data_IF_732064795566
#
_entry.id   IF_732064795566
#
_cell.length_a   1.000
_cell.length_b   1.000
_cell.length_c   1.000
_cell.angle_alpha   90.00
_cell.angle_beta   90.00
_cell.angle_gamma   90.00
#
_symmetry.space_group_name_H-M   'P 1'
#
loop_
_entity.id
_entity.type
_entity.pdbx_description
1 polymer ?
#
# COMPACT_ATOMS: atom_id res chain seq x y z
N UNK A 1 9.81 15.66 -4.50
CA UNK A 1 8.19 16.00 -4.18
C UNK A 1 8.07 14.89 -3.27
N UNK A 2 7.63 16.09 -2.31
CA UNK A 2 7.04 15.25 -0.97
C UNK A 2 5.27 15.29 -1.01
N UNK A 3 5.64 14.04 -0.66
CA UNK A 3 3.65 13.34 -0.85
C UNK A 3 3.47 13.08 0.25
N UNK A 4 2.46 13.77 0.82
CA UNK A 4 1.72 13.10 2.13
C UNK A 4 0.73 12.50 2.18
N UNK A 5 0.54 10.90 2.45
CA UNK A 5 -0.55 10.28 2.26
C UNK A 5 -1.28 10.09 3.46
N UNK A 6 -2.80 10.15 3.75
CA UNK A 6 -3.67 10.53 4.89
C UNK A 6 -4.67 8.82 4.77
N UNK A 7 -4.64 7.86 5.20
CA UNK A 7 -5.63 7.03 5.26
C UNK A 7 -6.15 7.06 6.70
N UNK A 8 -7.77 6.98 6.61
CA UNK A 8 -8.66 6.61 7.54
C UNK A 8 -8.79 5.30 7.78
N UNK A 9 -9.44 4.60 9.38
CA UNK A 9 -9.67 3.43 9.50
C UNK A 9 -11.22 3.65 8.68
N UNK A 10 -11.68 2.57 8.52
CA UNK A 10 -12.97 2.14 7.47
C UNK A 10 -13.93 1.90 9.24
N UNK A 11 -15.12 1.95 9.33
CA UNK A 11 -16.12 2.25 10.40
C UNK A 11 -15.56 2.34 11.56
N UNK A 12 -15.24 3.82 11.55
CA UNK A 12 -15.04 4.37 12.22
C UNK A 12 -16.19 5.83 13.04
N UNK A 13 -17.37 5.04 12.66
CA UNK A 13 -18.72 5.95 13.09
C UNK A 13 -19.25 4.56 13.13
N UNK A 14 -18.85 3.49 13.11
CA UNK A 14 -19.47 1.78 13.52
C UNK A 14 -20.81 1.57 12.18
N UNK A 15 -20.24 0.23 11.98
CA UNK A 15 -21.76 -0.49 10.82
C UNK A 15 -22.47 -1.02 11.89
N UNK A 16 -23.45 -0.97 11.46
CA UNK A 16 -24.43 -1.70 12.49
C UNK A 16 -25.59 -2.59 11.88
N UNK A 17 -25.40 -3.54 11.56
CA UNK A 17 -26.73 -4.38 11.15
C UNK A 17 -27.49 -5.22 11.70
N UNK A 18 -28.59 -5.45 11.14
CA UNK A 18 -29.85 -5.78 11.30
C UNK A 18 -30.35 -6.68 10.31
N UNK A 19 -31.15 -8.01 11.21
CA UNK A 19 -31.73 -9.33 10.31
C UNK A 19 -33.27 -8.66 9.57
N UNK A 20 -33.61 -7.40 10.26
CA UNK A 20 -35.00 -7.17 9.08
C UNK A 20 -35.34 -5.46 9.64
N UNK A 21 -36.30 -4.97 8.71
CA UNK A 21 -36.77 -3.72 9.40
C UNK A 21 -37.26 -3.54 10.52
N UNK A 22 -37.86 -4.44 10.98
CA UNK A 22 -38.46 -4.53 12.06
C UNK A 22 -37.52 -4.66 13.83
N UNK A 23 -36.15 -5.26 13.43
CA UNK A 23 -35.50 -5.34 14.31
C UNK A 23 -34.57 -3.62 14.30
N UNK A 24 -34.86 -3.51 13.34
CA UNK A 24 -34.25 -1.59 12.81
C UNK A 24 -34.48 -1.21 14.00
N UNK A 25 -36.08 -0.91 14.02
CA UNK A 25 -37.10 -0.03 14.31
C UNK A 25 -37.35 -0.62 15.83
N UNK A 26 -36.74 -1.61 16.61
CA UNK A 26 -36.93 -1.73 17.54
C UNK A 26 -35.74 -2.12 17.75
N UNK A 27 -34.95 -1.99 17.61
CA UNK A 27 -32.97 -1.92 18.19
C UNK A 27 -32.47 -3.01 18.32
N UNK A 28 -32.93 -4.36 17.53
CA UNK A 28 -32.19 -5.54 17.67
C UNK A 28 -30.77 -5.79 17.07
N UNK A 29 -30.27 -4.95 17.24
CA UNK A 29 -28.88 -5.64 17.27
C UNK A 29 -28.19 -6.68 16.85
N UNK A 30 -27.84 -6.76 15.17
CA UNK A 30 -27.00 -8.14 14.94
C UNK A 30 -25.96 -8.33 15.04
N UNK A 31 -24.97 -7.50 14.51
CA UNK A 31 -23.60 -7.03 14.57
C UNK A 31 -22.99 -6.04 14.52
N UNK A 32 -22.23 -5.34 15.02
CA UNK A 32 -21.41 -4.02 15.07
C UNK A 32 -20.05 -4.08 14.57
N UNK A 33 -19.92 -3.74 13.48
CA UNK A 33 -17.90 -3.85 12.94
C UNK A 33 -17.97 -2.35 13.69
N UNK A 34 -17.24 -1.81 14.59
CA UNK A 34 -16.38 -1.04 14.69
C UNK A 34 -15.14 -0.82 14.81
N UNK A 35 -14.41 0.25 14.32
CA UNK A 35 -12.91 0.56 14.48
C UNK A 35 -12.30 2.23 14.46
N UNK A 36 -11.78 2.12 15.51
CA UNK A 36 -11.21 3.69 15.66
C UNK A 36 -9.74 3.79 16.44
N UNK A 37 -9.54 4.79 16.93
CA UNK A 37 -8.72 5.62 17.60
C UNK A 37 -8.75 4.65 19.50
N UNK A 38 -7.24 4.49 19.79
CA UNK A 38 -7.73 5.18 21.55
C UNK A 38 -8.67 5.85 22.00
N UNK A 39 -8.24 6.95 21.14
CA UNK A 39 -8.99 8.38 21.57
C UNK A 39 -10.55 8.37 20.67
N UNK A 40 -10.94 7.43 20.63
CA UNK A 40 -12.51 7.71 19.95
C UNK A 40 -12.21 8.88 18.70
N UNK A 41 -11.36 9.16 18.18
CA UNK A 41 -11.08 10.59 17.27
C UNK A 41 -10.67 9.81 16.34
N UNK A 42 -11.60 9.62 14.64
CA UNK A 42 -10.82 9.37 13.58
C UNK A 42 -9.74 9.78 13.17
N UNK A 43 -9.37 10.90 13.04
CA UNK A 43 -8.25 11.72 13.08
C UNK A 43 -6.75 10.84 13.90
N UNK A 44 -6.68 10.05 14.58
CA UNK A 44 -5.91 9.89 15.51
C UNK A 44 -5.68 8.51 15.19
N UNK A 45 -6.88 7.68 14.47
CA UNK A 45 -6.33 6.66 13.87
C UNK A 45 -6.02 6.97 12.21
N UNK A 46 -5.92 7.49 11.73
CA UNK A 46 -5.30 7.67 10.01
C UNK A 46 -3.79 7.75 10.14
N UNK A 47 -3.13 6.60 9.47
CA UNK A 47 -2.08 6.26 8.84
C UNK A 47 -1.67 7.70 8.33
N UNK A 48 -0.38 8.08 8.50
CA UNK A 48 0.28 9.38 7.99
C UNK A 48 1.38 8.98 7.69
N UNK A 49 2.03 9.04 6.14
CA UNK A 49 3.60 9.06 6.11
C UNK A 49 3.90 9.75 4.35
N UNK A 50 4.73 10.18 4.66
CA UNK A 50 5.60 10.90 3.59
C UNK A 50 6.54 10.07 2.56
N UNK A 51 6.32 10.28 1.17
CA UNK A 51 7.72 9.71 0.65
C UNK A 51 8.07 10.85 -0.50
N UNK A 52 9.03 10.91 -0.50
CA UNK A 52 10.25 11.27 -1.26
C UNK A 52 10.61 10.60 -2.60
N UNK A 53 10.90 11.60 -3.59
CA UNK A 53 11.45 10.47 -4.90
C UNK A 53 12.42 11.26 -5.48
N UNK A 54 13.77 10.53 -5.06
CA UNK A 54 14.89 11.33 -5.71
C UNK A 54 15.32 10.62 -6.97
N UNK A 55 15.39 11.40 -8.31
CA UNK A 55 15.51 10.99 -9.64
C UNK A 55 16.39 11.63 -10.34
N UNK A 56 17.84 10.77 -10.96
CA UNK A 56 18.77 11.37 -11.32
C UNK A 56 18.59 10.79 -13.05
N UNK A 57 18.88 10.98 -13.88
CA UNK A 57 19.08 10.30 -14.98
C UNK A 57 20.15 11.14 -16.14
N UNK A 58 20.68 10.24 -16.69
CA UNK A 58 21.91 11.04 -17.72
C UNK A 58 21.49 10.16 -19.33
N UNK A 59 21.53 10.49 -20.35
CA UNK A 59 21.48 10.23 -21.48
C UNK A 59 22.28 11.32 -22.65
N UNK A 60 22.86 10.25 -23.22
CA UNK A 60 23.63 10.44 -24.66
C UNK A 60 22.94 9.73 -25.99
N UNK A 61 23.06 10.41 -26.90
CA UNK A 61 22.59 9.76 -27.97
C UNK A 61 23.91 10.14 -29.39
N UNK A 62 24.29 8.91 -29.90
CA UNK A 62 25.73 9.08 -30.14
C UNK A 62 25.03 8.54 -31.87
N UNK A 63 25.15 9.58 -33.15
CA UNK A 63 24.77 9.18 -34.09
C UNK A 63 26.52 8.66 -34.86
N UNK A 64 26.58 7.03 -35.12
CA UNK A 64 27.75 6.60 -35.13
C UNK A 64 28.23 6.96 -36.32
N UNK A 65 27.33 7.06 -37.52
CA UNK A 65 27.25 7.44 -39.23
C UNK A 65 25.90 7.84 -39.51
N UNK A 66 25.97 8.22 -40.58
CA UNK A 66 24.60 8.88 -41.07
C UNK A 66 23.35 7.78 -41.49
N UNK A 67 23.70 6.32 -41.11
CA UNK A 67 22.85 5.47 -41.04
C UNK A 67 22.60 5.06 -39.90
N UNK A 68 23.28 4.71 -38.86
CA UNK A 68 23.06 4.35 -37.06
C UNK A 68 23.21 5.76 -35.95
N UNK A 69 22.14 5.16 -35.35
CA UNK A 69 21.66 5.88 -34.33
C UNK A 69 21.54 4.86 -33.00
N UNK A 70 22.85 5.23 -31.79
CA UNK A 70 22.90 5.07 -30.88
C UNK A 70 22.41 5.72 -29.45
N UNK A 71 21.14 5.59 -28.58
CA UNK A 71 21.37 6.22 -27.49
C UNK A 71 21.33 5.29 -25.94
N UNK A 72 22.22 5.39 -25.32
CA UNK A 72 22.83 4.90 -24.00
C UNK A 72 22.21 6.02 -22.94
N UNK A 73 21.20 5.55 -22.03
CA UNK A 73 20.71 6.14 -20.73
C UNK A 73 20.90 5.24 -19.85
N UNK A 74 20.81 6.20 -18.65
CA UNK A 74 21.06 5.28 -17.05
C UNK A 74 20.06 6.30 -16.25
N UNK A 75 19.20 5.51 -15.71
CA UNK A 75 18.11 6.21 -14.52
C UNK A 75 18.39 5.66 -13.35
N UNK A 76 18.58 6.68 -12.10
CA UNK A 76 18.30 5.80 -10.58
C UNK A 76 17.47 6.81 -10.26
N UNK A 77 16.82 6.09 -9.19
CA UNK A 77 15.45 6.42 -8.38
C UNK A 77 16.05 6.14 -6.87
N UNK A 78 15.15 6.90 -5.91
CA UNK A 78 15.85 6.40 -4.22
C UNK A 78 14.44 7.10 -3.89
N UNK A 79 13.83 6.30 -2.79
CA UNK A 79 12.82 6.96 -2.42
C UNK A 79 13.33 7.40 -0.85
N UNK A 80 12.76 8.32 -0.84
CA UNK A 80 13.12 8.94 0.79
C UNK A 80 11.71 8.49 1.53
N UNK A 81 11.94 8.35 3.26
CA UNK A 81 10.71 8.15 3.98
C UNK A 81 11.19 8.62 4.94
N UNK A 82 10.74 9.50 5.78
CA UNK A 82 11.20 9.71 7.30
C UNK A 82 10.26 9.49 8.25
N UNK A 83 8.70 8.42 8.11
CA UNK A 83 8.05 8.18 8.91
C UNK A 83 8.55 6.56 9.17
N UNK A 84 8.22 6.06 10.01
CA UNK A 84 8.03 4.49 10.51
C UNK A 84 6.54 4.46 11.16
N UNK A 85 6.21 2.62 10.56
CA UNK A 85 5.08 2.28 11.22
C UNK A 85 5.38 2.23 12.97
N UNK A 86 4.16 2.38 13.86
CA UNK A 86 4.54 1.86 15.19
C UNK A 86 4.85 0.66 15.42
N UNK A 87 6.01 0.52 16.21
CA UNK A 87 6.19 -1.42 16.30
C UNK A 87 5.07 -1.91 17.19
N UNK A 88 5.04 -2.81 16.99
CA UNK A 88 4.27 -3.61 18.03
C UNK A 88 4.63 -4.61 18.80
N UNK A 89 5.61 -5.00 19.65
CA UNK A 89 5.90 -5.82 20.42
C UNK A 89 5.55 -6.89 21.16
N UNK A 90 4.29 -6.64 20.59
CA UNK A 90 3.10 -7.79 20.92
C UNK A 90 2.82 -8.67 20.00
N UNK A 91 3.38 -8.59 18.49
CA UNK A 91 3.00 -9.36 17.43
C UNK A 91 3.84 -10.33 17.21
N UNK A 92 3.64 -11.53 16.63
CA UNK A 92 3.72 -12.88 17.36
C UNK A 92 3.06 -13.45 15.65
N UNK A 93 4.49 -14.35 15.13
CA UNK A 93 4.02 -15.35 14.10
C UNK A 93 3.48 -16.40 15.12
N UNK A 94 2.50 -17.00 14.06
CA UNK A 94 1.84 -17.74 14.73
C UNK A 94 2.16 -19.42 13.88
N UNK A 95 3.00 -20.41 14.36
CA UNK A 95 3.39 -21.54 13.77
C UNK A 95 3.29 -23.21 14.92
N UNK A 96 1.82 -23.23 13.98
CA UNK A 96 1.13 -24.33 14.67
C UNK A 96 1.09 -24.18 16.05
N UNK A 97 1.48 -25.03 17.50
CA UNK A 97 0.99 -25.14 18.74
C UNK A 97 2.54 -23.76 19.08
N UNK A 98 3.15 -23.22 18.43
CA UNK A 98 4.89 -22.34 18.64
C UNK A 98 4.33 -20.87 18.49
N UNK A 99 4.13 -20.09 19.72
CA UNK A 99 4.09 -18.30 18.84
C UNK A 99 5.81 -18.09 18.57
N UNK A 100 6.09 -17.74 17.70
CA UNK A 100 7.94 -17.02 17.41
C UNK A 100 7.58 -15.90 17.43
N UNK A 101 8.44 -14.79 17.70
CA UNK A 101 8.40 -13.39 17.58
C UNK A 101 8.21 -13.06 15.96
N UNK A 102 7.67 -12.44 15.21
CA UNK A 102 7.63 -12.44 13.72
C UNK A 102 8.60 -11.11 13.52
N UNK A 103 8.93 -11.20 12.53
CA UNK A 103 9.55 -10.28 11.91
C UNK A 103 9.25 -8.53 12.22
N UNK A 104 9.88 -7.61 12.31
CA UNK A 104 9.80 -6.23 12.93
C UNK A 104 8.37 -5.58 11.95
N UNK A 105 7.88 -5.10 12.12
CA UNK A 105 6.27 -4.41 11.64
C UNK A 105 7.05 -2.77 11.19
N UNK A 106 8.05 -2.62 11.72
CA UNK A 106 8.24 -0.82 12.05
C UNK A 106 9.50 -0.55 10.30
N UNK A 107 8.94 -1.31 9.63
CA UNK A 107 9.57 -1.22 8.48
C UNK A 107 9.41 -0.38 7.36
N UNK A 108 9.84 0.55 6.54
CA UNK A 108 9.93 1.46 6.04
C UNK A 108 10.25 1.71 4.26
N UNK A 109 10.08 2.42 3.58
CA UNK A 109 10.90 2.26 2.04
C UNK A 109 12.34 3.26 1.77
N UNK A 110 12.56 4.04 3.15
CA UNK A 110 13.46 5.03 3.08
C UNK A 110 14.96 4.15 3.09
N UNK A 111 15.52 4.68 1.96
CA UNK A 111 16.54 4.38 1.13
C UNK A 111 16.33 3.18 0.12
N UNK A 112 15.08 3.10 0.19
CA UNK A 112 15.09 2.12 -1.23
C UNK A 112 15.74 2.27 -3.00
N UNK A 113 16.04 2.12 -3.55
CA UNK A 113 16.68 2.02 -4.69
C UNK A 113 17.08 1.10 -5.93
N UNK A 114 17.11 2.36 -7.12
CA UNK A 114 17.04 0.97 -8.29
C UNK A 114 18.03 2.36 -9.62
N UNK A 115 19.19 1.34 -10.25
CA UNK A 115 19.13 2.09 -10.87
C UNK A 115 18.78 0.78 -12.40
N UNK A 116 18.61 1.96 -13.48
CA UNK A 116 17.70 1.68 -14.54
C UNK A 116 18.67 2.29 -15.96
N UNK A 117 19.65 1.20 -16.34
CA UNK A 117 20.08 1.08 -18.02
C UNK A 117 19.11 0.83 -18.93
N UNK A 118 19.30 1.74 -20.04
CA UNK A 118 18.54 1.51 -21.18
C UNK A 118 19.79 1.90 -22.49
N UNK A 119 19.31 0.94 -23.70
CA UNK A 119 20.26 1.17 -24.61
C UNK A 119 18.35 1.20 -26.08
N UNK A 120 19.57 2.10 -26.90
CA UNK A 120 18.33 2.16 -28.14
C UNK A 120 19.37 1.80 -29.55
N UNK A 121 18.90 1.16 -30.48
CA UNK A 121 19.65 1.23 -31.61
C UNK A 121 18.63 1.75 -32.68
N UNK A 122 18.76 2.52 -34.12
CA UNK A 122 18.08 2.57 -34.69
C UNK A 122 19.30 2.62 -36.06
N UNK A 123 18.82 1.86 -36.83
CA UNK A 123 19.67 1.17 -38.16
C UNK A 123 18.69 1.66 -39.07
N UNK A 124 19.21 2.34 -40.07
CA UNK A 124 18.64 2.54 -41.60
C UNK A 124 19.48 1.55 -42.57
N UNK A 125 18.64 0.46 -42.66
CA UNK A 125 19.63 -0.79 -43.27
C UNK A 125 19.35 0.05 -45.15
N UNK A 126 18.66 0.63 -45.34
CA UNK A 126 18.23 0.83 -46.83
C UNK A 126 17.57 2.01 -46.32
N UNK A 127 17.23 2.75 -47.58
CA UNK A 127 15.85 4.26 -47.65
C UNK A 127 15.30 3.83 -47.25
N UNK A 128 14.83 3.24 -47.61
CA UNK A 128 13.68 2.39 -47.57
C UNK A 128 12.76 1.46 -45.89
N UNK A 129 13.94 1.32 -45.11
CA UNK A 129 14.19 -0.14 -44.26
C UNK A 129 14.91 0.56 -43.03
N UNK A 130 14.06 1.03 -41.73
CA UNK A 130 14.33 1.34 -40.42
C UNK A 130 14.53 -0.27 -39.49
N UNK A 131 15.48 -0.55 -39.20
CA UNK A 131 15.69 -1.76 -38.15
C UNK A 131 15.81 -1.01 -36.50
N UNK A 132 14.78 -0.98 -35.53
CA UNK A 132 15.08 -0.49 -34.41
C UNK A 132 15.33 -1.40 -33.34
N UNK A 133 16.19 -0.98 -32.71
CA UNK A 133 16.59 -2.50 -31.25
C UNK A 133 15.98 -1.45 -29.51
N UNK A 134 15.87 -2.18 -28.50
CA UNK A 134 15.36 -1.51 -27.51
C UNK A 134 15.60 -2.13 -26.37
N UNK A 135 16.54 -1.94 -25.35
CA UNK A 135 16.73 -2.77 -24.40
C UNK A 135 16.28 -1.68 -22.90
N UNK A 136 15.47 -2.15 -22.35
CA UNK A 136 15.69 -1.18 -21.08
C UNK A 136 15.31 -1.76 -19.26
N UNK A 137 15.52 -1.63 -18.33
CA UNK A 137 14.97 -1.67 -17.17
C UNK A 137 13.91 -0.31 -16.71
N UNK A 138 12.98 -0.75 -16.12
CA UNK A 138 11.98 0.51 -15.81
C UNK A 138 10.84 0.08 -14.84
N UNK A 139 11.27 0.96 -13.78
CA UNK A 139 10.54 0.71 -12.25
C UNK A 139 8.97 1.23 -12.57
N UNK A 140 8.43 0.86 -11.44
CA UNK A 140 6.68 0.14 -11.26
C UNK A 140 6.54 1.45 -10.85
N UNK A 141 5.12 2.41 -11.32
CA UNK A 141 4.42 3.11 -10.22
C UNK A 141 4.22 2.57 -8.97
N UNK A 142 4.60 2.90 -7.71
CA UNK A 142 4.41 2.68 -6.06
C UNK A 142 3.45 3.19 -5.79
N UNK A 143 1.89 3.01 -6.09
CA UNK A 143 0.81 3.78 -5.18
C UNK A 143 0.91 3.90 -3.92
N UNK A 144 1.22 5.05 -3.26
CA UNK A 144 1.27 5.25 -1.61
C UNK A 144 0.18 4.40 -1.11
N UNK A 145 -1.12 4.24 -1.81
CA UNK A 145 -2.14 3.42 -0.61
C UNK A 145 -2.22 1.92 -0.83
N UNK A 146 -0.65 1.60 -0.97
CA UNK A 146 0.17 -0.18 -0.78
C UNK A 146 0.65 -0.12 0.46
N UNK A 147 1.24 1.18 1.07
CA UNK A 147 1.83 1.35 2.02
C UNK A 147 1.29 1.34 3.13
N UNK A 148 -0.05 1.96 2.87
CA UNK A 148 -0.30 2.60 4.29
C UNK A 148 -1.29 1.91 5.52
N UNK A 149 -0.93 0.45 4.96
CA UNK A 149 -1.59 -0.74 5.94
C UNK A 149 -0.70 -0.47 7.01
N UNK A 150 0.24 -0.89 7.03
CA UNK A 150 1.42 -1.21 8.35
C UNK A 150 1.36 0.45 8.82
N UNK A 151 0.75 1.46 8.91
CA UNK A 151 0.92 2.83 9.57
C UNK A 151 -0.24 2.97 9.96
N UNK A 152 -1.54 2.20 9.63
CA UNK A 152 -3.09 2.26 9.87
C UNK A 152 -2.89 0.66 10.81
N UNK A 153 -2.45 -0.40 10.59
CA UNK A 153 -3.02 -1.51 11.21
C UNK A 153 -1.56 -1.78 11.90
N UNK A 154 -1.24 -1.31 12.72
CA UNK A 154 -0.15 -1.23 13.50
C UNK A 154 -0.52 -2.45 15.19
N UNK A 155 -1.45 -2.77 14.74
CA UNK A 155 -2.40 -3.89 16.07
C UNK A 155 -2.68 -2.73 17.37
N UNK A 156 -1.61 -1.74 17.26
CA UNK A 156 -1.89 -0.82 18.51
C UNK A 156 -2.78 0.18 19.06
N UNK A 157 -2.99 1.28 17.48
CA UNK A 157 -3.21 2.07 17.30
C UNK A 157 -5.26 2.39 17.00
N UNK A 158 -5.57 0.77 16.67
CA UNK A 158 -6.61 0.74 15.72
C UNK A 158 -7.57 -0.78 16.81
N UNK A 159 -7.73 -0.64 17.57
CA UNK A 159 -8.98 -1.39 18.23
C UNK A 159 -9.75 -2.19 17.45
N UNK A 160 -10.16 -2.92 16.81
CA UNK A 160 -11.17 -3.33 15.79
C UNK A 160 -11.75 -4.60 16.14
N UNK A 161 -12.84 -4.49 15.96
CA UNK A 161 -13.87 -5.83 15.84
C UNK A 161 -15.26 -5.99 15.34
N UNK A 162 -15.34 -6.76 14.77
CA UNK A 162 -16.94 -7.47 14.43
C UNK A 162 -17.69 -7.82 15.73
N UNK A 163 -18.07 -7.17 16.59
CA UNK A 163 -19.19 -7.70 17.90
C UNK A 163 -20.45 -8.18 17.55
N UNK A 164 -20.77 -9.60 17.71
CA UNK A 164 -22.13 -10.10 17.32
C UNK A 164 -23.21 -10.46 18.42
N UNK A 165 -23.87 -9.92 18.43
CA UNK A 165 -24.67 -9.98 19.66
C UNK A 165 -24.95 -11.04 20.24
N UNK A 166 -25.35 -12.42 19.91
CA UNK A 166 -25.44 -13.29 20.63
C UNK A 166 -23.96 -14.02 21.42
N UNK A 167 -22.97 -13.64 20.62
CA UNK A 167 -21.64 -14.12 21.16
C UNK A 167 -20.38 -12.59 22.09
N UNK A 168 -21.48 -11.64 22.40
CA UNK A 168 -20.81 -9.93 22.97
C UNK A 168 -21.40 -9.41 23.86
N UNK A 169 -23.09 -10.05 23.96
CA UNK A 169 -23.83 -9.73 25.29
C UNK A 169 -23.97 -8.00 24.87
N UNK A 170 -24.02 -7.55 23.21
CA UNK A 170 -24.52 -6.67 22.80
C UNK A 170 -25.47 -5.80 23.66
N UNK A 171 -25.64 -4.62 24.12
CA UNK A 171 -26.71 -4.16 25.16
C UNK A 171 -27.47 -4.26 23.79
N UNK A 172 -28.97 -4.59 24.09
CA UNK A 172 -30.21 -4.07 23.72
C UNK A 172 -30.51 -2.69 23.90
N UNK A 173 -30.14 -1.61 23.31
CA UNK A 173 -31.06 -0.93 22.64
C UNK A 173 -30.77 -0.01 21.12
N UNK A 174 -31.23 -0.26 20.56
CA UNK A 174 -31.37 1.21 20.19
C UNK A 174 -31.26 1.12 18.76
N UNK A 175 -31.25 2.16 18.31
CA UNK A 175 -30.78 2.51 17.24
C UNK A 175 -28.97 3.19 17.41
N UNK A 176 -28.32 3.14 15.93
CA UNK A 176 -26.92 3.75 15.59
C UNK A 176 -26.88 5.08 16.69
N UNK A 177 -27.49 5.93 17.36
CA UNK A 177 -26.93 7.06 18.02
C UNK A 177 -27.24 6.70 19.34
N UNK A 178 -27.68 5.18 20.05
CA UNK A 178 -27.29 4.80 21.43
C UNK A 178 -26.38 4.44 21.44
N UNK A 179 -25.75 4.11 20.54
CA UNK A 179 -24.25 3.66 20.48
C UNK A 179 -23.24 4.72 20.37
N UNK A 180 -23.31 5.69 21.40
CA UNK A 180 -21.81 6.51 21.38
C UNK A 180 -20.84 5.75 21.04
N UNK A 181 -19.68 6.89 20.27
CA UNK A 181 -18.27 5.99 20.01
C UNK A 181 -17.71 5.12 21.18
N UNK A 182 -18.11 5.98 22.44
CA UNK A 182 -16.80 5.62 23.48
C UNK A 182 -17.35 3.92 24.19
N UNK A 183 -18.93 4.03 23.75
CA UNK A 183 -19.81 2.72 23.98
C UNK A 183 -18.70 1.24 23.49
N UNK A 184 -18.99 1.83 21.97
CA UNK A 184 -18.54 0.70 20.87
C UNK A 184 -17.22 0.19 21.53
N UNK A 185 -16.27 0.97 21.22
CA UNK A 185 -14.82 1.18 21.38
C UNK A 185 -14.60 0.38 22.62
N UNK A 186 -15.04 0.77 23.87
CA UNK A 186 -14.95 -0.06 24.99
C UNK A 186 -15.64 -1.31 25.02
N UNK A 187 -16.18 -2.16 24.43
CA UNK A 187 -17.27 -3.10 24.05
C UNK A 187 -15.93 -3.87 22.61
N UNK A 188 -15.28 -3.19 21.85
CA UNK A 188 -14.31 -3.88 21.19
C UNK A 188 -13.32 -4.60 21.99
N UNK A 189 -12.61 -3.55 23.02
CA UNK A 189 -11.48 -3.38 23.70
C UNK A 189 -11.62 -4.67 24.75
N UNK A 190 -12.66 -4.96 25.56
CA UNK A 190 -13.35 -6.02 26.15
C UNK A 190 -12.73 -7.01 25.52
N UNK A 191 -13.20 -7.20 24.16
CA UNK A 191 -13.38 -8.53 23.27
C UNK A 191 -12.00 -8.93 22.92
N UNK A 192 -11.02 -7.91 22.86
CA UNK A 192 -9.67 -8.27 22.26
C UNK A 192 -8.67 -8.16 23.19
N UNK A 193 -8.97 -7.76 24.33
CA UNK A 193 -8.48 -7.74 25.59
C UNK A 193 -7.02 -6.74 25.15
N UNK A 194 -5.99 -6.65 25.79
CA UNK A 194 -4.53 -6.11 25.21
C UNK A 194 -3.66 -6.59 24.34
N UNK A 195 -4.26 -7.38 24.11
CA UNK A 195 -2.96 -8.38 22.92
C UNK A 195 -2.76 -7.39 21.79
N UNK A 196 -3.39 -6.50 21.33
CA UNK A 196 -3.36 -5.40 19.99
C UNK A 196 -4.11 -6.21 19.28
N UNK A 197 -4.47 -5.47 17.84
CA UNK A 197 -5.34 -6.02 16.97
C UNK A 197 -4.40 -6.69 15.93
N UNK A 198 -5.37 -7.03 14.30
CA UNK A 198 -4.86 -7.19 13.31
C UNK A 198 -3.52 -6.31 13.12
N UNK A 199 -2.09 -6.51 13.02
CA UNK A 199 -0.63 -6.09 12.32
C UNK A 199 -0.56 -6.20 11.14
N UNK A 200 -0.56 -4.96 9.91
CA UNK A 200 -0.03 -4.96 8.84
C UNK A 200 1.53 -4.96 8.77
N UNK A 201 2.44 -5.62 7.66
CA UNK A 201 3.85 -5.13 7.54
C UNK A 201 4.20 -5.31 6.60
N UNK A 202 5.45 -4.66 6.35
CA UNK A 202 6.33 -5.00 5.14
C UNK A 202 7.21 -5.49 5.36
N UNK A 203 7.40 -6.15 4.12
CA UNK A 203 8.90 -7.57 4.17
C UNK A 203 10.21 -6.20 4.02
N UNK A 204 10.95 -6.66 5.07
CA UNK A 204 11.96 -5.89 4.99
C UNK A 204 13.19 -5.67 3.67
N UNK A 205 12.78 -6.74 2.87
CA UNK A 205 13.59 -7.26 1.41
C UNK A 205 12.72 -6.97 0.33
N UNK A 206 11.36 -5.96 0.77
CA UNK A 206 10.43 -4.85 -0.17
C UNK A 206 11.32 -4.43 -0.88
N UNK A 207 12.07 -4.35 -2.44
CA UNK A 207 12.90 -3.38 -3.31
C UNK A 207 11.40 -2.79 -4.46
N UNK A 208 11.92 -2.14 -5.21
CA UNK A 208 10.88 -1.80 -5.97
C UNK A 208 11.15 -2.36 -7.09
N UNK A 209 9.77 -2.50 -7.52
CA UNK A 209 9.47 -3.30 -8.45
C UNK A 209 10.42 -3.25 -10.10
N UNK A 210 10.34 -3.63 -10.75
CA UNK A 210 10.95 -3.27 -12.24
C UNK A 210 10.63 -4.51 -13.12
N UNK A 211 10.59 -4.13 -14.30
CA UNK A 211 10.93 -4.58 -15.66
C UNK A 211 11.71 -4.44 -16.55
N UNK A 212 12.10 -5.77 -16.90
CA UNK A 212 13.28 -5.38 -18.06
C UNK A 212 12.38 -5.85 -19.28
N UNK A 213 12.84 -4.71 -20.38
CA UNK A 213 11.91 -4.73 -21.97
C UNK A 213 12.90 -4.79 -22.77
N UNK A 214 13.06 -6.00 -23.85
CA UNK A 214 13.88 -6.15 -24.90
C UNK A 214 12.39 -5.50 -26.51
N UNK A 215 13.06 -5.12 -27.14
CA UNK A 215 12.24 -4.71 -28.42
C UNK A 215 12.99 -4.99 -29.70
N UNK A 216 12.53 -5.49 -30.68
CA UNK A 216 12.97 -5.86 -32.57
C UNK A 216 11.73 -4.84 -32.95
N UNK A 217 12.49 -3.99 -33.86
CA UNK A 217 11.02 -3.24 -34.99
C UNK A 217 11.69 -3.36 -36.15
N UNK A 218 11.02 -3.80 -36.84
CA UNK A 218 11.33 -3.14 -38.83
C UNK A 218 10.24 -2.02 -39.02
N UNK A 219 10.79 -1.07 -39.79
CA UNK A 219 9.62 -0.03 -40.38
C UNK A 219 10.51 -0.62 -41.90
N UNK A 220 9.09 -0.57 -42.84
CA UNK A 220 9.74 -0.81 -44.05
C UNK A 220 8.46 0.03 -45.02
N UNK A 221 8.82 0.77 -45.83
CA UNK A 221 8.15 1.80 -46.71
C UNK A 221 8.12 1.54 -48.07
N UNK A 222 6.78 0.34 -48.18
CA UNK A 222 6.24 -0.58 -49.55
C UNK A 222 5.94 0.36 -50.48
N UNK A 223 6.49 0.90 -51.54
CA UNK A 223 5.73 1.49 -52.37
C UNK A 223 5.17 0.83 -53.41
N UNK A 224 4.12 0.60 -52.83
CA UNK A 224 3.03 -0.41 -53.50
C UNK A 224 2.28 0.45 -54.64
N UNK A 225 2.69 0.39 -56.12
CA UNK A 225 2.12 1.36 -56.97
C UNK A 225 0.96 0.84 -57.09
#
# INVERSE_FOLDING_TARGET
>A
ENDMFNMFSRNSLGEYDYNSIEDFIAGNLRELDYRNADTNMPRDAAGRFNMDYTIIYLQDTWNINSDLTARIGLRYEEIGQDTTPEYNSFWYNWTGDTYIPAPRNDVNLDGEDIIMPRFSLDWQAEDNVLVTFGYGEFSGNLPPVWFGGPYIDSGLNLPGNKLRAKSNNLPTPGTPESYPGDAALALVRNEIGDTGGYTAMMDKDFGIPSITKISLGLVADLNLI
#
